data_IF_153004028708
#
_entry.id   IF_153004028708
#
_cell.length_a   1.000
_cell.length_b   1.000
_cell.length_c   1.000
_cell.angle_alpha   90.00
_cell.angle_beta   90.00
_cell.angle_gamma   90.00
#
_symmetry.space_group_name_H-M   'P 1'
#
loop_
_entity.id
_entity.type
_entity.pdbx_description
1 polymer ?
#
# COMPACT_ATOMS: atom_id res chain seq x y z
N UNK A 1 12.60 -7.76 6.14
CA UNK A 1 11.36 -7.97 6.36
C UNK A 1 10.39 -7.92 4.96
N UNK A 2 9.76 -8.63 5.06
CA UNK A 2 9.24 -9.69 3.94
C UNK A 2 7.58 -9.11 3.47
N UNK A 3 7.91 -8.44 1.97
CA UNK A 3 6.74 -8.14 1.13
C UNK A 3 5.61 -9.27 1.52
N UNK A 4 4.23 -9.34 2.03
CA UNK A 4 2.78 -10.16 1.60
C UNK A 4 2.54 -10.12 0.12
N UNK A 5 1.76 -10.71 -0.35
CA UNK A 5 0.48 -11.13 -1.37
C UNK A 5 -0.27 -9.68 -1.59
N UNK A 6 -0.72 -9.37 -0.36
CA UNK A 6 -1.73 -8.81 0.49
C UNK A 6 -0.98 -7.19 0.20
N UNK A 7 0.09 -6.77 0.58
CA UNK A 7 1.00 -5.54 0.45
C UNK A 7 0.67 -4.81 -1.15
N UNK A 8 1.06 -5.48 -2.08
CA UNK A 8 0.76 -4.98 -2.81
C UNK A 8 -0.83 -4.67 -3.49
N UNK A 9 -1.91 -5.96 -3.17
CA UNK A 9 -3.46 -5.27 -3.22
C UNK A 9 -3.76 -3.65 -2.26
N UNK A 10 -3.03 -3.57 -1.28
CA UNK A 10 -3.20 -2.34 -0.65
C UNK A 10 -2.70 -1.46 -1.36
N UNK A 11 -1.62 -1.10 -2.21
CA UNK A 11 -0.49 -0.30 -2.99
C UNK A 11 -1.81 -0.15 -4.30
N UNK A 12 -2.33 -1.30 -5.28
CA UNK A 12 -2.69 -1.32 -6.14
C UNK A 12 -4.47 -0.49 -5.67
N UNK A 13 -4.99 -0.58 -4.54
CA UNK A 13 -6.19 -0.29 -4.49
C UNK A 13 -6.53 1.67 -4.19
N UNK A 14 -5.04 2.07 -3.32
CA UNK A 14 -4.90 3.33 -3.82
C UNK A 14 -4.67 3.76 -4.57
N UNK A 15 -3.37 3.39 -5.16
CA UNK A 15 -2.80 3.75 -6.90
C UNK A 15 -4.04 4.02 -7.61
N UNK A 16 -5.06 2.87 -7.94
CA UNK A 16 -6.71 3.06 -8.46
C UNK A 16 -7.44 4.10 -8.28
N UNK A 17 -7.36 4.77 -7.04
CA UNK A 17 -8.17 5.65 -6.95
C UNK A 17 -7.09 7.03 -6.61
N UNK A 18 -6.25 7.17 -7.07
CA UNK A 18 -6.05 8.53 -6.90
C UNK A 18 -6.67 9.76 -5.91
N UNK A 19 -7.51 10.23 -6.32
CA UNK A 19 -8.45 11.67 -5.45
C UNK A 19 -8.87 11.17 -4.29
N UNK A 20 -8.79 9.73 -4.02
CA UNK A 20 -9.73 9.25 -2.75
C UNK A 20 -8.55 9.72 -1.55
N UNK A 21 -8.67 9.77 -0.58
CA UNK A 21 -8.32 9.47 0.29
C UNK A 21 -8.69 8.16 1.26
N UNK A 22 -7.88 7.43 1.71
CA UNK A 22 -7.43 6.08 2.10
C UNK A 22 -7.47 6.37 3.86
N UNK A 23 -8.41 6.41 4.96
CA UNK A 23 -7.96 5.93 5.95
C UNK A 23 -7.91 4.43 6.27
N UNK A 24 -6.77 4.19 7.04
CA UNK A 24 -6.80 2.52 7.22
C UNK A 24 -8.29 1.92 7.76
N UNK A 25 -9.15 2.02 8.44
CA UNK A 25 -10.21 1.75 8.52
C UNK A 25 -10.94 1.33 7.39
N UNK A 26 -11.67 2.36 6.89
CA UNK A 26 -11.88 2.32 5.22
C UNK A 26 -11.10 1.32 3.92
N UNK A 27 -9.97 1.60 4.13
CA UNK A 27 -8.99 0.39 3.10
C UNK A 27 -9.13 -0.69 3.32
N UNK A 28 -9.05 -0.93 4.82
CA UNK A 28 -9.60 -2.26 5.17
C UNK A 28 -10.70 -2.94 5.01
N UNK A 29 -11.78 -1.70 5.05
CA UNK A 29 -13.22 -3.01 4.84
C UNK A 29 -13.34 -2.79 3.43
N UNK A 30 -12.80 -2.22 2.36
CA UNK A 30 -12.94 -2.21 1.14
C UNK A 30 -12.01 -3.18 0.38
N UNK A 31 -10.72 -3.87 1.33
CA UNK A 31 -10.31 -4.98 0.77
C UNK A 31 -10.56 -6.21 1.63
N UNK A 32 -11.87 -6.33 2.27
CA UNK A 32 -12.00 -7.29 3.74
C UNK A 32 -10.81 -7.43 4.38
N UNK A 33 -9.93 -6.82 4.89
CA UNK A 33 -8.77 -6.97 5.78
C UNK A 33 -9.68 -6.06 7.31
N UNK A 34 -8.60 -6.70 8.25
CA UNK A 34 -8.81 -5.30 9.77
C UNK A 34 -8.11 -4.27 8.75
N UNK A 35 -8.07 -2.97 9.84
CA UNK A 35 -7.75 -1.84 9.57
C UNK A 35 -5.75 -2.02 9.89
N UNK A 36 -5.92 -2.52 10.99
CA UNK A 36 -4.41 -2.98 11.47
C UNK A 36 -3.67 -4.20 10.24
N UNK A 37 -3.83 -4.61 9.75
CA UNK A 37 -3.68 -5.09 8.56
C UNK A 37 -3.11 -4.28 7.43
N UNK A 38 -4.33 -3.65 6.78
CA UNK A 38 -3.77 -2.42 6.08
C UNK A 38 -2.78 -1.69 6.55
N UNK A 39 -2.72 -0.90 7.98
CA UNK A 39 -1.79 -0.44 8.47
C UNK A 39 -0.37 -1.11 8.18
N UNK A 40 -0.04 -2.48 9.05
CA UNK A 40 0.64 -2.93 8.53
C UNK A 40 1.14 -3.82 7.38
N UNK A 41 0.83 -3.80 6.50
CA UNK A 41 0.81 -3.60 4.58
C UNK A 41 1.63 -2.33 4.39
N UNK A 42 0.80 -1.15 4.63
CA UNK A 42 1.45 -0.11 4.36
C UNK A 42 2.72 0.63 4.53
N UNK A 43 2.80 0.13 6.54
CA UNK A 43 4.32 -0.30 6.58
C UNK A 43 5.48 -0.78 6.25
N UNK A 44 5.08 -2.26 6.02
CA UNK A 44 5.92 -3.01 4.89
C UNK A 44 6.11 -2.42 3.58
N UNK A 45 5.08 -1.71 2.52
CA UNK A 45 5.38 -0.78 1.41
C UNK A 45 6.13 -0.12 1.63
N UNK A 46 6.19 1.27 2.73
CA UNK A 46 6.78 2.09 3.40
C UNK A 46 8.66 1.48 3.06
N UNK A 47 9.03 0.59 4.44
CA UNK A 47 9.86 -0.28 4.48
C UNK A 47 10.65 -0.65 3.20
N UNK A 48 10.19 -0.91 2.18
CA UNK A 48 10.45 -1.33 1.06
C UNK A 48 10.68 -0.49 -0.01
N UNK A 49 10.16 0.77 -0.08
CA UNK A 49 10.27 1.62 -1.33
C UNK A 49 8.94 1.45 -2.20
N UNK A 50 7.61 1.12 -2.05
CA UNK A 50 7.26 1.19 -2.71
C UNK A 50 5.94 2.43 -2.43
N UNK A 51 6.31 2.84 -1.31
CA UNK A 51 5.00 3.54 -0.64
C UNK A 51 6.55 4.87 -0.06
N UNK A 52 5.58 5.97 0.37
CA UNK A 52 5.97 7.06 0.78
C UNK A 52 5.08 7.44 1.98
N UNK A 53 5.38 7.69 3.01
CA UNK A 53 4.76 8.49 4.46
C UNK A 53 5.66 9.56 4.60
N UNK A 54 5.14 11.02 4.19
CA UNK A 54 5.40 11.93 4.97
C UNK A 54 4.70 12.00 6.43
N UNK A 55 3.64 12.23 6.66
CA UNK A 55 3.71 12.23 8.14
C UNK A 55 2.79 10.48 8.66
N UNK A 56 2.20 10.42 9.90
CA UNK A 56 1.85 9.10 10.10
C UNK A 56 0.59 9.07 9.80
N UNK A 57 0.14 10.14 9.16
CA UNK A 57 -1.64 10.07 8.68
C UNK A 57 -1.66 9.64 7.24
N UNK A 58 -0.27 10.90 6.80
CA UNK A 58 -0.31 10.83 5.11
C UNK A 58 0.21 9.79 4.53
N UNK A 59 0.08 8.97 3.31
CA UNK A 59 0.93 8.10 2.80
C UNK A 59 0.16 7.66 1.36
N UNK A 60 1.32 7.29 0.60
CA UNK A 60 0.74 7.66 -1.08
C UNK A 60 1.64 6.22 -1.53
N UNK A 61 1.75 5.49 -2.39
CA UNK A 61 2.10 4.35 -3.15
C UNK A 61 2.98 5.69 -3.93
N UNK A 62 4.43 4.97 -4.35
CA UNK A 62 5.26 5.55 -5.29
C UNK A 62 5.52 4.89 -6.59
N UNK A 63 4.43 5.61 -7.31
CA UNK A 63 3.74 4.69 -9.05
C UNK A 63 5.02 3.91 -9.69
N UNK A 64 5.78 4.63 -10.16
CA UNK A 64 7.38 4.49 -10.51
C UNK A 64 7.66 2.91 -10.17
N UNK A 65 7.66 2.69 -8.76
CA UNK A 65 8.96 1.79 -7.98
C UNK A 65 7.76 0.44 -7.92
N UNK A 66 6.47 1.11 -7.85
CA UNK A 66 5.06 -0.18 -7.90
C UNK A 66 5.09 -0.57 -9.36
N UNK A 67 5.10 0.03 -10.03
CA UNK A 67 5.12 -0.59 -11.96
C UNK A 67 6.69 -1.51 -11.87
N UNK A 68 8.13 -1.16 -11.78
CA UNK A 68 9.01 -1.59 -11.68
C UNK A 68 8.80 -2.98 -10.77
N UNK A 69 8.29 -3.14 -10.05
CA UNK A 69 8.15 -4.04 -8.80
C UNK A 69 7.07 -5.21 -9.54
N UNK A 70 5.82 -4.71 -9.70
CA UNK A 70 5.29 -5.32 -10.44
C UNK A 70 5.31 -6.29 -11.66
N UNK A 71 6.42 -5.34 -12.27
CA UNK A 71 7.03 -6.41 -13.64
C UNK A 71 7.94 -7.05 -14.17
N UNK A 72 8.76 -6.69 -12.49
CA UNK A 72 10.15 -7.59 -12.00
C UNK A 72 10.00 -8.12 -11.03
N UNK A 73 9.83 -8.26 -9.89
CA UNK A 73 9.82 -8.33 -8.32
C UNK A 73 8.32 -9.16 -7.99
N UNK A 74 7.45 -9.34 -8.45
CA UNK A 74 6.32 -9.89 -7.78
C UNK A 74 6.62 -11.45 -8.06
N UNK A 75 7.57 -12.14 -8.96
CA UNK A 75 7.53 -13.61 -9.12
C UNK A 75 7.93 -14.40 -8.08
#
# INVERSE_FOLDING_TARGET
MDLKPQDLLVLLKVAAHPPQRWPYAALGESLSMSASEAHASVKRAVASGLAVAPSRVEWSPVRPNLLEFMLHGVR
#
